data_IF_287174392342
#
_entry.id   IF_287174392342
#
_cell.length_a   1.000
_cell.length_b   1.000
_cell.length_c   1.000
_cell.angle_alpha   90.00
_cell.angle_beta   90.00
_cell.angle_gamma   90.00
#
_symmetry.space_group_name_H-M   'P 1'
#
loop_
_entity.id
_entity.type
_entity.pdbx_description
1 polymer ?
#
# COMPACT_ATOMS: atom_id res chain seq x y z
N UNK A 1 -2.89 50.95 13.42
CA UNK A 1 -1.87 49.80 13.44
C UNK A 1 -2.66 48.48 14.57
N UNK A 2 -2.46 49.09 15.55
CA UNK A 2 -3.11 48.33 16.70
C UNK A 2 -4.05 47.71 16.95
N UNK A 3 -4.98 47.93 16.27
CA UNK A 3 -6.64 47.03 15.55
C UNK A 3 -5.61 45.41 14.97
N UNK A 4 -4.83 45.97 13.60
CA UNK A 4 -4.56 44.85 13.08
C UNK A 4 -3.34 44.24 14.05
N UNK A 5 -2.65 44.17 14.83
CA UNK A 5 -2.04 43.82 15.92
C UNK A 5 -2.66 42.87 17.03
N UNK A 6 -3.81 43.12 17.27
CA UNK A 6 -4.86 42.60 17.99
C UNK A 6 -5.38 41.35 17.13
N UNK A 7 -5.64 41.68 15.66
CA UNK A 7 -6.74 40.80 14.95
C UNK A 7 -5.65 39.55 14.53
N UNK A 8 -4.14 39.77 14.29
CA UNK A 8 -2.98 38.59 14.28
C UNK A 8 -2.90 37.77 15.23
N UNK A 9 -2.90 38.64 16.85
CA UNK A 9 -2.13 37.96 18.21
C UNK A 9 -3.79 36.81 18.55
N UNK A 10 -4.75 37.24 17.93
CA UNK A 10 -6.14 36.60 17.97
C UNK A 10 -6.51 35.34 17.34
N UNK A 11 -5.74 35.44 15.86
CA UNK A 11 -5.69 34.51 14.78
C UNK A 11 -4.62 33.63 15.32
N UNK A 12 -2.99 33.80 15.84
CA UNK A 12 -2.28 33.23 16.33
C UNK A 12 -2.72 32.27 17.70
N UNK A 13 -3.42 32.85 18.58
CA UNK A 13 -4.32 32.53 19.89
C UNK A 13 -5.33 31.60 19.40
N UNK A 14 -6.26 31.10 18.57
CA UNK A 14 -7.69 30.96 17.77
C UNK A 14 -6.44 29.18 17.27
N UNK A 15 -5.73 29.77 16.43
CA UNK A 15 -4.93 28.17 15.86
C UNK A 15 -3.89 27.68 16.82
N UNK A 16 -3.58 27.70 17.84
CA UNK A 16 -2.77 27.31 18.94
C UNK A 16 -4.02 26.41 20.01
N UNK A 17 -4.94 27.46 20.37
CA UNK A 17 -6.12 26.23 20.78
C UNK A 17 -7.05 25.49 19.93
N UNK A 18 -6.88 25.83 18.55
CA UNK A 18 -7.64 24.55 17.71
C UNK A 18 -6.29 23.20 17.84
N UNK A 19 -5.08 23.77 17.52
CA UNK A 19 -4.10 22.85 18.08
C UNK A 19 -4.38 21.91 19.14
N UNK A 20 -4.34 22.47 20.05
CA UNK A 20 -5.01 22.15 21.24
C UNK A 20 -5.75 21.19 21.94
N UNK A 21 -6.78 21.66 21.26
CA UNK A 21 -8.54 21.05 20.87
C UNK A 21 -7.74 19.89 20.49
N UNK A 22 -7.58 19.86 18.94
CA UNK A 22 -6.93 18.60 18.36
C UNK A 22 -5.95 17.68 18.78
N UNK A 23 -4.97 18.23 19.33
CA UNK A 23 -4.22 17.26 20.58
C UNK A 23 -4.40 16.53 21.80
N UNK A 24 -6.18 16.83 21.80
CA UNK A 24 -6.79 16.81 23.19
C UNK A 24 -8.01 15.93 22.61
N UNK A 25 -8.32 15.66 21.67
CA UNK A 25 -9.10 14.72 20.61
C UNK A 25 -8.21 13.94 20.14
N UNK A 26 -7.96 12.53 20.93
CA UNK A 26 -6.89 11.50 21.00
C UNK A 26 -6.93 10.73 19.40
N UNK A 27 -5.48 10.52 19.42
CA UNK A 27 -5.33 9.81 17.79
C UNK A 27 -6.36 8.75 17.62
N UNK A 28 -6.69 8.98 16.37
CA UNK A 28 -7.96 8.06 15.75
C UNK A 28 -7.20 7.09 14.53
N UNK A 29 -7.54 5.86 15.05
CA UNK A 29 -7.63 5.02 14.56
C UNK A 29 -6.54 3.74 15.56
N UNK A 30 -6.33 2.81 15.49
CA UNK A 30 -5.06 1.80 15.92
C UNK A 30 -3.79 1.88 14.97
N UNK A 31 -2.65 2.00 15.90
CA UNK A 31 -1.38 2.19 15.87
C UNK A 31 -0.59 0.87 15.21
N UNK A 32 -0.17 1.05 14.20
CA UNK A 32 1.09 0.21 13.62
C UNK A 32 2.44 0.61 13.08
N UNK A 33 3.52 0.37 13.26
CA UNK A 33 4.97 0.49 12.95
C UNK A 33 4.58 1.02 11.74
N UNK A 34 5.64 2.10 11.24
CA UNK A 34 5.46 2.80 9.74
C UNK A 34 6.29 1.63 9.19
N UNK A 35 7.05 1.34 9.55
CA UNK A 35 8.03 0.30 8.50
C UNK A 35 7.07 -1.15 8.41
N UNK A 36 6.00 -1.38 9.10
CA UNK A 36 5.43 -2.37 9.17
C UNK A 36 3.62 -2.43 8.62
N UNK A 37 3.40 -1.18 7.58
CA UNK A 37 2.37 -1.12 7.34
C UNK A 37 1.86 -1.75 5.73
N UNK A 38 3.17 -1.78 5.45
CA UNK A 38 3.19 -2.80 3.90
C UNK A 38 2.43 -4.15 4.20
N UNK A 39 3.28 -4.88 5.24
CA UNK A 39 3.31 -6.27 6.33
C UNK A 39 1.51 -6.06 6.62
N UNK A 40 1.41 -5.28 7.27
CA UNK A 40 -0.28 -5.11 7.97
C UNK A 40 -0.98 -5.39 6.53
N UNK A 41 -1.07 -4.39 5.46
CA UNK A 41 -2.24 -4.45 4.23
C UNK A 41 -2.11 -5.67 3.58
N UNK A 42 -0.82 -6.11 2.92
CA UNK A 42 -0.69 -7.59 2.68
C UNK A 42 -1.37 -8.54 3.69
N UNK A 43 -0.70 -8.82 5.01
CA UNK A 43 -1.67 -9.76 5.71
C UNK A 43 -3.29 -9.50 5.63
N UNK A 44 -3.73 -8.31 5.26
CA UNK A 44 -4.93 -7.97 5.23
C UNK A 44 -5.72 -8.36 4.09
N UNK A 45 -4.76 -8.38 2.59
CA UNK A 45 -5.43 -8.76 1.62
C UNK A 45 -5.41 -10.17 1.73
N UNK A 46 -4.25 -11.03 1.54
CA UNK A 46 -3.96 -12.33 1.74
C UNK A 46 -5.42 -13.08 2.95
N UNK A 47 -5.96 -12.90 3.68
CA UNK A 47 -6.64 -13.23 4.74
C UNK A 47 -8.41 -12.76 3.90
N UNK A 48 -8.55 -11.65 3.38
CA UNK A 48 -9.84 -11.45 2.97
C UNK A 48 -9.78 -11.82 1.44
N UNK A 49 -8.69 -12.35 1.04
CA UNK A 49 -8.88 -12.51 -0.53
C UNK A 49 -8.90 -10.89 -1.30
N UNK A 50 -8.73 -10.24 -0.66
CA UNK A 50 -9.29 -8.95 -1.31
C UNK A 50 -7.80 -7.92 -1.66
N UNK A 51 -7.67 -7.03 -2.74
CA UNK A 51 -7.14 -6.26 -3.32
C UNK A 51 -7.28 -4.87 -2.67
N UNK A 52 -6.48 -4.58 -2.31
CA UNK A 52 -6.07 -3.02 -1.23
C UNK A 52 -5.81 -2.23 -2.28
N UNK A 53 -6.21 -0.72 -3.08
CA UNK A 53 -5.37 0.14 -3.83
C UNK A 53 -5.51 1.57 -3.16
N UNK A 54 -4.41 1.66 -2.79
CA UNK A 54 -4.40 3.51 -2.39
C UNK A 54 -5.12 4.17 -3.45
N UNK A 55 -6.31 4.83 -2.80
CA UNK A 55 -7.05 6.04 -3.70
C UNK A 55 -6.01 7.43 -4.00
N UNK A 56 -6.30 7.65 -5.89
CA UNK A 56 -5.31 8.76 -5.72
C UNK A 56 -5.33 10.11 -4.79
N UNK A 57 -4.41 10.53 -4.47
CA UNK A 57 -4.21 11.92 -4.05
C UNK A 57 -4.14 11.54 -2.46
N UNK A 58 -3.59 12.51 -1.00
CA UNK A 58 -2.96 12.80 -0.26
C UNK A 58 -4.27 13.84 0.80
N UNK A 59 -5.10 13.60 1.57
CA UNK A 59 -5.24 14.33 2.27
C UNK A 59 -4.37 15.11 3.12
N UNK A 60 -3.64 16.10 2.93
CA UNK A 60 -3.36 17.11 4.04
C UNK A 60 -4.24 17.46 4.82
N UNK A 61 -3.81 17.40 6.34
CA UNK A 61 -4.76 18.09 7.48
C UNK A 61 -3.37 18.89 8.35
N UNK A 62 -3.73 19.57 9.09
CA UNK A 62 -2.85 20.52 10.07
C UNK A 62 -1.83 19.60 10.87
N UNK A 63 -2.48 18.47 11.31
CA UNK A 63 -1.69 17.76 12.24
C UNK A 63 -1.32 16.43 11.64
N UNK A 64 -1.58 15.67 10.31
CA UNK A 64 -1.67 14.43 10.06
C UNK A 64 -1.94 15.05 7.97
N UNK A 65 -1.43 13.23 7.74
CA UNK A 65 -1.54 13.29 6.41
C UNK A 65 -2.68 11.83 6.12
N UNK A 66 -3.32 12.04 4.91
CA UNK A 66 -4.14 10.69 5.27
C UNK A 66 -3.94 10.32 3.68
N UNK A 67 -4.24 8.88 3.73
CA UNK A 67 -3.76 7.82 2.67
C UNK A 67 -5.24 6.96 3.04
N UNK A 68 -6.30 7.35 1.95
CA UNK A 68 -6.87 6.30 1.61
C UNK A 68 -6.97 4.82 0.58
N UNK A 69 -7.77 4.02 1.04
CA UNK A 69 -7.42 2.28 0.48
C UNK A 69 -9.01 1.58 0.29
N UNK A 70 -8.92 1.57 -0.58
CA UNK A 70 -10.29 0.81 -1.06
C UNK A 70 -10.16 -0.68 -1.27
N UNK A 71 -10.84 -1.38 -1.53
CA UNK A 71 -11.08 -2.93 -1.67
C UNK A 71 -11.55 -2.45 -3.70
N UNK A 72 -10.00 -2.90 -4.59
CA UNK A 72 -10.64 -3.04 -5.69
C UNK A 72 -10.78 -4.19 -6.75
N UNK A 73 -10.95 -5.80 -6.18
CA UNK A 73 -11.24 -6.33 -6.72
C UNK A 73 -13.08 -6.70 -6.62
N UNK A 74 -14.16 -6.12 -5.91
CA UNK A 74 -15.17 -6.25 -5.70
C UNK A 74 -15.64 -5.03 -5.61
N UNK A 75 -16.46 -4.56 -7.15
CA UNK A 75 -16.70 -3.49 -7.74
C UNK A 75 -17.95 -2.70 -6.36
N UNK A 76 -18.43 -3.54 -5.76
CA UNK A 76 -19.97 -3.18 -5.02
C UNK A 76 -19.25 -3.29 -3.62
N UNK A 77 -17.94 -3.38 -3.34
CA UNK A 77 -17.50 -3.41 -1.98
C UNK A 77 -17.14 -1.84 -1.37
N UNK A 78 -18.25 -1.38 -0.49
CA UNK A 78 -17.66 0.19 0.10
C UNK A 78 -16.68 0.12 1.24
N UNK A 79 -15.71 -1.32 1.01
CA UNK A 79 -14.89 -0.94 2.21
C UNK A 79 -13.46 0.48 1.67
N UNK A 80 -13.71 0.80 2.82
CA UNK A 80 -12.62 1.96 3.11
C UNK A 80 -11.54 1.78 4.16
N UNK A 81 -10.03 1.75 4.37
CA UNK A 81 -9.36 1.90 5.38
C UNK A 81 -8.85 3.36 5.43
N UNK A 82 -8.59 3.58 5.77
CA UNK A 82 -7.80 5.24 6.58
C UNK A 82 -6.51 4.77 6.85
N UNK A 83 -5.87 5.38 6.62
CA UNK A 83 -4.03 5.03 6.98
C UNK A 83 -3.49 7.09 7.15
N UNK A 84 -3.64 7.24 8.17
CA UNK A 84 -3.02 8.45 9.03
C UNK A 84 -1.91 8.25 9.71
N UNK A 85 -0.71 9.18 9.32
CA UNK A 85 0.38 9.78 9.48
C UNK A 85 0.30 11.21 9.93
N UNK A 86 0.13 10.78 11.66
CA UNK A 86 -0.02 12.34 12.29
C UNK A 86 1.95 12.69 12.92
N UNK A 87 1.96 14.17 12.75
CA UNK A 87 3.24 14.64 12.88
C UNK A 87 3.90 14.62 14.17
N UNK A 88 3.14 13.96 15.01
CA UNK A 88 3.10 13.86 16.34
C UNK A 88 3.53 12.52 16.69
N UNK A 89 3.78 11.54 15.73
CA UNK A 89 3.93 10.15 16.39
C UNK A 89 4.96 9.93 14.40
N UNK A 90 6.29 9.87 14.19
CA UNK A 90 6.48 9.82 13.07
C UNK A 90 6.81 8.45 12.88
N UNK A 91 6.87 7.74 13.40
CA UNK A 91 7.68 6.22 13.58
C UNK A 91 6.10 5.42 13.69
N UNK A 92 5.09 5.49 13.37
CA UNK A 92 3.60 5.18 13.75
C UNK A 92 3.05 5.35 12.41
N UNK A 93 2.03 4.43 12.14
CA UNK A 93 0.77 5.10 11.31
C UNK A 93 -0.53 4.41 11.34
N UNK A 94 -1.65 5.28 11.44
CA UNK A 94 -2.90 4.37 12.33
C UNK A 94 -3.73 4.40 11.21
N UNK A 95 -4.15 3.32 11.50
CA UNK A 95 -5.12 2.60 10.54
C UNK A 95 -6.54 2.57 11.31
N UNK A 96 -7.14 3.41 10.74
CA UNK A 96 -9.14 3.80 10.53
C UNK A 96 -9.86 2.65 9.68
N UNK A 97 -10.46 2.09 9.87
CA UNK A 97 -11.91 0.93 8.92
C UNK A 97 -13.28 2.55 9.30
N UNK A 98 -13.22 2.87 7.65
CA UNK A 98 -14.45 3.61 7.27
C UNK A 98 -15.64 3.26 6.99
N UNK A 99 -15.81 2.08 6.47
CA UNK A 99 -16.76 1.13 5.71
C UNK A 99 -16.16 -0.31 5.60
N UNK A 100 -16.92 -1.32 6.01
CA UNK A 100 -16.87 -2.39 6.12
C UNK A 100 -16.83 -2.90 5.06
N UNK A 101 -16.15 -4.33 4.42
CA UNK A 101 -16.10 -4.86 3.53
C UNK A 101 -17.34 -5.56 3.07
N UNK A 102 -18.14 -5.44 2.20
CA UNK A 102 -19.61 -6.04 1.84
C UNK A 102 -19.20 -7.14 0.37
N UNK A 103 -18.42 -8.00 0.46
CA UNK A 103 -18.64 -8.83 -0.63
C UNK A 103 -18.36 -10.44 -0.48
N UNK A 104 -19.44 -10.79 -1.19
CA UNK A 104 -19.30 -12.68 -1.21
C UNK A 104 -18.10 -12.84 -2.44
N UNK A 105 -17.56 -13.90 -1.65
CA UNK A 105 -16.49 -14.96 -2.91
C UNK A 105 -16.56 -14.91 -4.05
N UNK A 106 -17.59 -16.16 -4.41
CA UNK A 106 -18.57 -15.84 -5.90
C UNK A 106 -18.67 -14.85 -6.51
N UNK A 107 -18.20 -13.73 -5.95
CA UNK A 107 -18.60 -12.53 -7.22
C UNK A 107 -17.08 -11.82 -7.46
N UNK A 108 -15.60 -12.43 -6.96
CA UNK A 108 -14.56 -12.15 -7.80
C UNK A 108 -14.91 -11.37 -8.74
N UNK A 109 -14.58 -10.21 -9.32
CA UNK A 109 -14.29 -9.77 -10.66
C UNK A 109 -12.80 -9.91 -11.11
N UNK A 110 -12.99 -11.50 -12.27
CA UNK A 110 -11.96 -12.02 -12.35
C UNK A 110 -10.51 -11.52 -12.59
N UNK A 111 -9.87 -11.56 -11.41
CA UNK A 111 -8.65 -11.30 -10.94
C UNK A 111 -7.26 -12.12 -11.41
N UNK A 112 -7.62 -13.02 -12.41
CA UNK A 112 -6.88 -13.86 -13.11
C UNK A 112 -5.28 -13.29 -13.07
N UNK A 113 -4.84 -12.40 -12.68
CA UNK A 113 -3.24 -12.18 -12.92
C UNK A 113 -2.63 -10.57 -12.51
N UNK A 114 -3.28 -10.42 -11.49
CA UNK A 114 -2.51 -9.03 -10.84
C UNK A 114 -2.30 -9.23 -9.27
N UNK A 115 -0.56 -9.44 -9.03
CA UNK A 115 -0.19 -9.31 -8.23
C UNK A 115 -0.43 -8.08 -6.73
N UNK A 116 -0.69 -8.61 -6.17
CA UNK A 116 -0.92 -7.77 -4.75
C UNK A 116 -0.34 -6.59 -4.49
N UNK A 117 -0.86 -5.44 -4.46
CA UNK A 117 0.28 -3.87 -4.63
C UNK A 117 1.39 -4.00 -3.64
N UNK A 118 1.45 -4.62 -2.74
CA UNK A 118 2.53 -4.42 -1.45
C UNK A 118 3.58 -5.39 -1.93
N UNK A 119 3.27 -6.86 -2.91
CA UNK A 119 4.45 -7.44 -3.49
C UNK A 119 4.64 -6.24 -4.35
N UNK A 120 4.06 -5.32 -5.34
CA UNK A 120 4.48 -5.14 -6.81
C UNK A 120 5.66 -4.08 -6.04
N UNK A 121 4.99 -3.17 -4.73
CA UNK A 121 5.72 -1.93 -4.20
C UNK A 121 7.25 -3.14 -3.51
N UNK A 122 7.02 -4.23 -2.82
CA UNK A 122 8.05 -4.74 -2.29
C UNK A 122 9.28 -5.00 -3.50
N UNK A 123 8.74 -5.66 -4.89
CA UNK A 123 9.45 -6.05 -6.01
C UNK A 123 10.71 -3.63 -6.70
N UNK A 124 9.14 -2.94 -6.55
CA UNK A 124 9.77 -1.41 -6.84
C UNK A 124 11.14 -1.37 -5.98
N UNK A 125 11.01 -1.80 -4.67
CA UNK A 125 12.41 -1.61 -3.89
C UNK A 125 13.38 -1.82 -3.75
N UNK A 126 13.59 -2.75 -4.99
CA UNK A 126 14.78 -3.53 -5.70
C UNK A 126 15.02 -2.67 -6.89
N UNK A 127 14.54 -1.50 -7.41
CA UNK A 127 15.28 -0.62 -7.76
C UNK A 127 16.40 0.50 -7.86
N UNK A 128 17.63 -0.05 -8.92
CA UNK A 128 18.59 0.51 -8.65
C UNK A 128 19.37 -0.73 -7.88
N UNK A 129 19.08 -1.80 -6.99
CA UNK A 129 19.57 -2.33 -6.17
C UNK A 129 20.37 -3.74 -7.16
N UNK A 130 19.73 -3.91 -8.34
CA UNK A 130 20.34 -4.91 -9.38
C UNK A 130 20.45 -6.56 -8.15
N UNK A 131 19.45 -6.98 -8.02
CA UNK A 131 20.02 -8.70 -7.31
C UNK A 131 19.52 -9.37 -8.53
N UNK A 132 19.90 -10.80 -8.13
CA UNK A 132 19.10 -11.44 -9.35
C UNK A 132 17.76 -12.07 -9.06
N UNK A 133 16.71 -12.23 -10.45
CA UNK A 133 15.76 -12.25 -10.36
C UNK A 133 15.26 -13.62 -9.00
N UNK A 134 15.72 -14.86 -8.98
CA UNK A 134 16.04 -15.60 -7.54
C UNK A 134 15.61 -14.75 -6.43
N UNK A 135 16.64 -14.24 -5.71
CA UNK A 135 16.82 -13.73 -5.07
C UNK A 135 15.69 -12.89 -4.61
N UNK A 136 14.75 -12.36 -5.77
CA UNK A 136 13.90 -11.11 -5.37
C UNK A 136 12.73 -12.48 -5.00
N UNK A 137 12.45 -13.39 -6.19
CA UNK A 137 11.48 -14.19 -5.79
C UNK A 137 11.47 -14.67 -4.38
N UNK A 138 12.89 -14.92 -3.49
CA UNK A 138 13.15 -15.94 -2.03
C UNK A 138 12.50 -14.43 -0.99
N UNK A 139 13.04 -13.27 -1.55
CA UNK A 139 12.61 -12.49 -0.54
C UNK A 139 11.09 -11.94 -0.54
N UNK A 140 10.76 -12.34 -1.95
CA UNK A 140 9.12 -11.78 -1.98
C UNK A 140 8.60 -13.19 -1.04
N UNK A 141 9.02 -14.45 -1.22
CA UNK A 141 8.13 -15.80 -0.43
C UNK A 141 8.21 -15.29 0.96
N UNK A 142 9.64 -14.63 1.06
CA UNK A 142 9.38 -14.45 2.63
C UNK A 142 8.67 -13.49 3.32
N UNK A 143 8.60 -12.29 2.24
CA UNK A 143 7.54 -11.44 2.86
C UNK A 143 6.22 -11.86 3.12
N UNK A 144 6.14 -12.81 2.08
CA UNK A 144 4.58 -13.42 1.71
C UNK A 144 4.35 -14.16 3.01
N UNK A 145 4.95 -15.02 3.41
CA UNK A 145 5.00 -16.22 4.59
C UNK A 145 4.71 -15.33 5.81
N UNK A 146 5.81 -14.15 5.93
CA UNK A 146 5.81 -13.58 7.12
C UNK A 146 4.64 -12.43 7.61
N UNK A 147 3.55 -12.19 6.29
CA UNK A 147 2.70 -11.32 6.24
C UNK A 147 1.46 -12.95 6.61
N UNK A 148 1.48 -13.72 6.03
CA UNK A 148 0.51 -15.05 6.31
C UNK A 148 0.40 -15.64 8.03
N UNK A 149 1.88 -15.37 8.50
CA UNK A 149 2.47 -15.57 9.98
C UNK A 149 1.73 -14.61 10.81
N UNK A 150 1.74 -13.46 10.37
CA UNK A 150 1.10 -11.90 11.07
C UNK A 150 -0.42 -12.17 11.70
N UNK A 151 -0.31 -11.39 12.55
CA UNK A 151 -1.92 -11.84 13.58
C UNK A 151 -2.37 -10.08 12.93
N UNK A 152 -3.87 -10.21 11.84
CA UNK A 152 -4.14 -9.24 10.76
C UNK A 152 -5.08 -8.57 11.63
N UNK A 153 -4.42 -7.72 12.10
CA UNK A 153 -5.20 -6.51 12.86
C UNK A 153 -6.05 -5.84 12.35
N UNK A 154 -5.99 -5.43 11.01
CA UNK A 154 -7.09 -4.86 9.95
C UNK A 154 -8.26 -5.90 10.19
N UNK A 155 -8.34 -7.27 10.05
CA UNK A 155 -9.78 -7.96 10.23
C UNK A 155 -10.55 -8.08 11.67
N UNK A 156 -9.34 -7.91 12.41
CA UNK A 156 -9.18 -8.03 13.75
C UNK A 156 -10.50 -6.78 14.56
N UNK A 157 -9.96 -5.65 13.82
CA UNK A 157 -10.68 -4.19 14.43
C UNK A 157 -11.79 -4.31 13.16
N UNK A 158 -11.81 -5.09 11.81
CA UNK A 158 -13.20 -5.00 11.46
C UNK A 158 -13.81 -5.94 11.51
N UNK A 159 -13.52 -6.82 12.47
CA UNK A 159 -15.09 -8.00 12.95
C UNK A 159 -15.80 -7.12 14.04
N UNK A 160 -15.15 -6.46 15.23
CA UNK A 160 -15.29 -5.79 16.49
C UNK A 160 -15.47 -4.17 15.54
N UNK A 161 -15.78 -3.66 14.48
CA UNK A 161 -16.47 -2.52 14.52
C UNK A 161 -17.84 -2.72 14.00
N UNK A 162 -17.85 -4.02 12.71
CA UNK A 162 -18.53 -4.05 12.07
C UNK A 162 -19.13 -5.69 12.03
N UNK A 163 -19.74 -5.68 13.30
CA UNK A 163 -20.19 -7.56 13.49
C UNK A 163 -21.11 -8.30 12.82
N UNK A 164 -21.93 -7.22 12.38
CA UNK A 164 -23.11 -7.77 11.36
C UNK A 164 -22.65 -7.95 10.04
N UNK A 165 -21.70 -7.37 9.36
CA UNK A 165 -20.69 -7.36 7.83
C UNK A 165 -19.93 -8.90 8.10
N UNK A 166 -20.71 -9.84 7.45
CA UNK A 166 -19.61 -10.98 6.79
C UNK A 166 -18.28 -10.72 5.94
N UNK A 167 -17.51 -10.78 6.68
CA UNK A 167 -15.99 -10.70 6.32
C UNK A 167 -15.68 -12.30 5.93
N UNK A 168 -15.56 -12.48 4.95
CA UNK A 168 -15.07 -13.81 4.18
C UNK A 168 -13.40 -14.13 3.91
N UNK A 169 -13.27 -14.93 4.45
CA UNK A 169 -11.64 -15.41 4.77
C UNK A 169 -11.32 -16.32 3.52
N UNK A 170 -10.04 -16.27 3.33
CA UNK A 170 -9.35 -16.93 1.84
C UNK A 170 -8.06 -17.50 2.64
N UNK A 171 -7.81 -19.00 2.35
CA UNK A 171 -6.62 -19.49 2.36
C UNK A 171 -5.33 -19.50 0.95
N UNK A 172 -4.72 -19.15 1.04
CA UNK A 172 -3.66 -19.24 -0.03
C UNK A 172 -2.35 -20.26 0.10
N UNK A 173 -2.03 -20.87 -0.42
CA UNK A 173 -0.48 -21.49 -1.17
C UNK A 173 0.63 -20.50 -1.07
N UNK A 174 1.90 -20.64 -0.35
CA UNK A 174 2.40 -19.36 -0.79
C UNK A 174 2.85 -19.64 -1.92
N UNK A 175 3.26 -20.99 -2.43
CA UNK A 175 3.51 -21.03 -3.49
C UNK A 175 2.32 -20.15 -5.40
N UNK A 176 0.85 -20.18 -5.09
CA UNK A 176 0.58 -19.95 -5.92
C UNK A 176 0.47 -18.05 -5.99
N UNK A 177 0.97 -17.62 -4.69
CA UNK A 177 1.30 -15.97 -5.01
C UNK A 177 2.41 -15.44 -5.74
N UNK A 178 3.64 -16.55 -5.79
CA UNK A 178 5.10 -15.79 -6.29
C UNK A 178 4.87 -15.23 -7.52
N UNK A 179 5.56 -14.72 -8.20
CA UNK A 179 5.51 -13.73 -9.19
C UNK A 179 6.55 -14.11 -10.37
N UNK A 180 6.33 -14.76 -11.02
CA UNK A 180 6.72 -15.41 -12.51
C UNK A 180 8.45 -14.58 -12.52
N UNK A 181 9.55 -14.95 -12.61
CA UNK A 181 10.90 -14.57 -13.17
C UNK A 181 10.69 -13.49 -14.27
N UNK A 182 9.76 -13.43 -15.25
CA UNK A 182 9.28 -12.78 -16.03
C UNK A 182 8.56 -11.29 -15.74
N UNK A 183 7.73 -11.78 -14.94
CA UNK A 183 6.69 -10.53 -14.26
C UNK A 183 7.68 -9.50 -13.53
N UNK A 184 8.47 -10.20 -12.45
CA UNK A 184 9.21 -9.27 -12.09
C UNK A 184 10.37 -8.43 -12.66
N UNK A 185 11.12 -9.30 -13.65
CA UNK A 185 11.70 -8.58 -14.87
C UNK A 185 10.77 -7.39 -15.67
N UNK A 186 9.99 -7.39 -16.35
CA UNK A 186 8.74 -6.54 -16.89
C UNK A 186 8.64 -5.51 -15.93
N UNK A 187 8.35 -5.72 -14.64
CA UNK A 187 7.77 -4.48 -13.72
C UNK A 187 9.46 -4.00 -13.31
N UNK A 188 10.57 -4.17 -13.47
CA UNK A 188 11.72 -3.47 -12.83
C UNK A 188 12.12 -2.82 -14.18
N UNK A 189 11.83 -3.51 -15.04
CA UNK A 189 12.28 -2.52 -16.61
C UNK A 189 10.90 -1.13 -16.92
N UNK A 190 9.95 -1.42 -16.52
CA UNK A 190 8.95 -0.52 -15.95
C UNK A 190 9.06 0.61 -15.00
N UNK A 191 9.55 0.35 -13.74
CA UNK A 191 10.11 1.63 -12.84
C UNK A 191 11.24 1.91 -13.48
N UNK A 192 12.24 1.34 -13.98
CA UNK A 192 13.01 2.09 -14.57
C UNK A 192 13.00 2.91 -16.05
N UNK A 193 12.26 2.50 -16.50
CA UNK A 193 11.63 3.76 -17.88
C UNK A 193 10.74 4.76 -17.33
N UNK A 194 9.77 4.54 -16.41
CA UNK A 194 9.75 5.40 -15.50
C UNK A 194 10.32 6.51 -14.51
N UNK A 195 11.26 6.00 -14.52
CA UNK A 195 12.30 7.03 -13.60
C UNK A 195 13.25 7.97 -14.76
N UNK A 196 13.46 7.38 -16.13
CA UNK A 196 14.41 7.90 -17.06
C UNK A 196 13.24 8.78 -17.83
N UNK A 197 11.98 8.72 -17.39
CA UNK A 197 10.72 9.80 -18.06
C UNK A 197 10.53 10.54 -17.37
N UNK A 198 10.82 10.48 -16.21
CA UNK A 198 10.81 11.81 -14.76
C UNK A 198 11.85 12.24 -15.00
N UNK A 199 13.32 11.60 -14.88
CA UNK A 199 14.33 12.40 -14.40
C UNK A 199 14.76 13.47 -16.31
N UNK A 200 14.43 12.90 -17.11
CA UNK A 200 14.14 13.90 -18.62
C UNK A 200 15.81 13.31 -19.09
N UNK A 201 15.87 12.45 -19.02
CA UNK A 201 17.02 11.82 -19.49
C UNK A 201 16.47 11.28 -20.54
N UNK A 202 16.94 11.43 -22.33
CA UNK A 202 16.90 10.73 -23.29
C UNK A 202 17.13 9.57 -22.91
N UNK A 203 16.13 8.42 -23.21
CA UNK A 203 16.17 6.97 -23.53
C UNK A 203 16.81 6.26 -25.33
N UNK A 204 17.67 6.63 -24.40
CA UNK A 204 18.75 5.49 -24.96
C UNK A 204 18.41 4.28 -24.51
N UNK A 205 17.71 3.07 -25.50
CA UNK A 205 17.87 1.71 -25.41
C UNK A 205 19.21 1.32 -25.73
N UNK A 206 20.06 1.11 -24.66
CA UNK A 206 21.33 0.41 -25.06
C UNK A 206 20.89 -0.82 -25.85
N UNK A 207 21.69 -1.38 -26.53
CA UNK A 207 21.67 -2.36 -27.56
C UNK A 207 21.94 -3.91 -26.67
N UNK A 208 22.44 -3.69 -25.80
CA UNK A 208 22.45 -4.49 -24.56
C UNK A 208 21.15 -5.07 -23.72
N UNK A 209 20.23 -3.87 -23.78
CA UNK A 209 18.71 -4.15 -22.99
C UNK A 209 17.89 -4.81 -24.33
N UNK A 210 17.97 -4.49 -25.32
CA UNK A 210 17.69 -5.62 -26.41
C UNK A 210 18.10 -6.94 -26.46
N UNK A 211 19.59 -7.11 -26.11
CA UNK A 211 20.09 -8.31 -26.63
C UNK A 211 19.81 -9.31 -25.20
N UNK A 212 19.80 -8.46 -24.24
CA UNK A 212 19.46 -9.60 -23.17
C UNK A 212 18.01 -10.06 -23.27
N UNK A 213 17.12 -9.31 -23.78
CA UNK A 213 15.40 -9.60 -23.77
C UNK A 213 15.67 -10.20 -24.99
N UNK A 214 16.26 -10.59 -26.41
CA UNK A 214 15.86 -11.45 -26.72
C UNK A 214 16.81 -13.27 -26.47
N UNK A 215 18.18 -12.57 -26.05
CA UNK A 215 18.28 -14.04 -25.67
C UNK A 215 17.44 -14.82 -24.72
N UNK A 216 17.18 -14.22 -23.90
CA UNK A 216 16.12 -14.80 -22.88
C UNK A 216 14.60 -15.36 -23.22
N UNK A 217 13.87 -14.31 -24.56
CA UNK A 217 12.75 -14.75 -25.80
C UNK A 217 13.17 -16.56 -26.21
N UNK A 218 14.51 -16.73 -26.68
CA UNK A 218 14.92 -18.06 -26.78
C UNK A 218 14.91 -19.11 -26.34
N UNK A 219 15.22 -18.70 -24.61
CA UNK A 219 15.22 -19.50 -23.94
C UNK A 219 13.77 -20.18 -23.47
N UNK A 220 12.93 -19.55 -23.85
CA UNK A 220 11.32 -20.50 -23.69
C UNK A 220 10.95 -21.31 -25.39
N UNK A 221 11.74 -20.87 -25.85
CA UNK A 221 11.23 -21.84 -27.39
C UNK A 221 11.91 -23.32 -27.21
N UNK A 222 12.61 -22.94 -26.06
CA UNK A 222 13.63 -24.89 -26.24
C UNK A 222 12.89 -25.65 -25.22
#
# INVERSE_FOLDING_TARGET
DEMLEIKAKIKQQNQKILRQINSEKGLIGFPIMKNQVNLHLLAHQLACGCRLIQTRGKSFCADSIRYDYTCANYYHCPFLLQKIDYFSNPDQSYFQIKKAHLHILDQVADTRNDLHSEIVQFIRSYHGKFPSTNQIIQDVKVFIEKALSLKDLITDQHRRQFPKATLHMVYYDVNDLLPSKLSIYKRISYFRKQEKLLSGEQIQVTDDENQRIIEEKNLVTN
#
